data_IF_560862828212
#
_entry.id   IF_560862828212
#
_cell.length_a   1.000
_cell.length_b   1.000
_cell.length_c   1.000
_cell.angle_alpha   90.00
_cell.angle_beta   90.00
_cell.angle_gamma   90.00
#
_symmetry.space_group_name_H-M   'P 1'
#
loop_
_entity.id
_entity.type
_entity.pdbx_description
1 polymer ?
#
# COMPACT_ATOMS: atom_id res chain seq x y z
N UNK A 1 -34.07 -19.24 16.69
CA UNK A 1 -33.07 -19.44 17.19
C UNK A 1 -32.56 -21.03 17.45
N UNK A 2 -33.41 -22.12 17.14
CA UNK A 2 -32.94 -23.38 17.25
C UNK A 2 -32.08 -24.19 16.76
N UNK A 3 -31.01 -23.95 17.55
CA UNK A 3 -29.81 -24.58 17.27
C UNK A 3 -28.35 -24.44 16.64
N UNK A 4 -28.56 -22.83 16.85
CA UNK A 4 -27.09 -22.36 16.66
C UNK A 4 -26.44 -22.12 18.14
N UNK A 5 -26.72 -21.85 19.44
CA UNK A 5 -26.69 -21.77 20.65
C UNK A 5 -26.18 -23.24 20.96
N UNK A 6 -26.69 -24.11 20.64
CA UNK A 6 -26.33 -25.44 20.95
C UNK A 6 -25.13 -26.18 19.88
N UNK A 7 -24.40 -24.81 19.57
CA UNK A 7 -23.65 -25.33 18.77
C UNK A 7 -22.02 -24.50 18.70
N UNK A 8 -22.68 -23.25 19.55
CA UNK A 8 -21.41 -22.33 20.14
C UNK A 8 -21.29 -22.96 21.33
N UNK A 9 -19.07 -22.85 21.33
CA UNK A 9 -18.77 -23.06 22.59
C UNK A 9 -19.21 -21.48 23.48
N UNK A 10 -19.28 -21.74 25.23
CA UNK A 10 -19.55 -21.30 26.16
C UNK A 10 -18.52 -19.29 25.98
N UNK A 11 -17.77 -19.48 25.23
CA UNK A 11 -16.64 -18.40 24.87
C UNK A 11 -17.27 -17.77 23.97
N UNK A 12 -17.71 -18.73 22.79
CA UNK A 12 -18.28 -18.46 21.64
C UNK A 12 -19.67 -17.16 21.92
N UNK A 13 -20.60 -18.24 23.06
CA UNK A 13 -21.62 -17.52 23.04
C UNK A 13 -21.89 -16.30 23.62
N UNK A 14 -20.93 -15.88 24.62
CA UNK A 14 -19.78 -14.56 25.08
C UNK A 14 -20.00 -13.85 24.78
N UNK A 15 -18.83 -14.26 23.50
CA UNK A 15 -18.82 -13.04 22.94
C UNK A 15 -19.92 -12.40 22.08
N UNK A 16 -20.61 -13.21 21.33
CA UNK A 16 -21.49 -12.91 20.50
C UNK A 16 -22.70 -11.59 21.07
N UNK A 17 -22.85 -12.43 22.53
CA UNK A 17 -23.53 -11.65 23.39
C UNK A 17 -22.74 -10.03 23.85
N UNK A 18 -21.37 -9.58 24.03
CA UNK A 18 -20.78 -8.90 23.84
C UNK A 18 -21.22 -7.92 22.50
N UNK A 19 -21.16 -8.05 21.52
CA UNK A 19 -21.03 -7.72 20.37
C UNK A 19 -22.76 -7.04 20.34
N UNK A 20 -23.92 -7.92 20.67
CA UNK A 20 -25.32 -7.32 21.13
C UNK A 20 -25.33 -6.17 21.70
N UNK A 21 -24.93 -6.40 23.00
CA UNK A 21 -24.53 -5.78 24.31
C UNK A 21 -23.92 -4.25 23.59
N UNK A 22 -22.68 -4.34 22.93
CA UNK A 22 -22.19 -2.96 22.27
C UNK A 22 -23.12 -2.34 21.32
N UNK A 23 -23.84 -3.21 20.73
CA UNK A 23 -24.38 -2.70 19.57
C UNK A 23 -25.82 -2.34 20.11
N UNK A 24 -26.22 -2.41 21.19
CA UNK A 24 -27.44 -2.32 21.74
C UNK A 24 -27.21 -0.79 22.56
N UNK A 25 -26.34 -0.90 23.29
CA UNK A 25 -25.72 0.12 24.28
C UNK A 25 -26.04 1.48 23.44
N UNK A 26 -25.50 1.41 22.25
CA UNK A 26 -25.31 3.09 21.55
C UNK A 26 -24.09 4.07 22.21
N UNK A 27 -22.88 3.27 22.72
CA UNK A 27 -21.57 3.86 23.28
C UNK A 27 -21.89 4.68 24.47
N UNK A 28 -22.83 4.22 25.25
CA UNK A 28 -23.21 4.67 26.87
C UNK A 28 -22.39 3.55 27.58
N UNK A 29 -21.60 2.42 27.09
CA UNK A 29 -20.93 1.35 28.11
C UNK A 29 -19.87 2.08 28.45
N UNK A 30 -19.99 1.23 29.80
CA UNK A 30 -18.56 1.57 30.31
C UNK A 30 -17.34 0.42 29.70
N UNK A 31 -16.42 0.59 28.85
CA UNK A 31 -15.29 0.15 27.91
C UNK A 31 -13.95 -0.77 28.76
N UNK A 32 -14.21 -1.78 29.59
CA UNK A 32 -13.11 -2.14 30.05
C UNK A 32 -11.63 -2.49 29.05
N UNK A 33 -10.38 -1.93 29.29
CA UNK A 33 -9.86 -2.03 27.91
C UNK A 33 -9.47 -3.18 27.22
N UNK A 34 -9.34 -4.33 27.90
CA UNK A 34 -9.51 -5.48 27.17
C UNK A 34 -10.86 -5.79 25.74
N UNK A 35 -11.74 -5.05 25.91
CA UNK A 35 -12.91 -4.91 24.90
C UNK A 35 -12.65 -3.45 23.99
N UNK A 36 -11.96 -2.62 24.36
CA UNK A 36 -11.77 -1.83 23.25
C UNK A 36 -11.93 -1.75 22.16
N UNK A 37 -11.02 -2.33 21.16
CA UNK A 37 -10.77 -2.92 20.21
C UNK A 37 -12.20 -3.03 19.71
N UNK A 38 -13.28 -4.36 20.40
CA UNK A 38 -14.35 -4.93 19.88
C UNK A 38 -15.71 -4.03 19.99
N UNK A 39 -15.71 -2.90 20.75
CA UNK A 39 -16.74 -2.11 20.87
C UNK A 39 -16.08 -0.89 19.49
N UNK A 40 -14.79 -0.25 19.06
CA UNK A 40 -14.50 0.46 18.11
C UNK A 40 -14.93 -0.21 16.59
N UNK A 41 -14.53 -1.40 16.50
CA UNK A 41 -15.29 -2.21 15.66
C UNK A 41 -16.92 -2.15 15.50
N UNK A 42 -17.92 -2.20 16.39
CA UNK A 42 -19.12 -2.43 16.50
C UNK A 42 -19.26 -0.77 15.93
N UNK A 43 -18.44 0.29 16.62
CA UNK A 43 -19.11 1.60 16.44
C UNK A 43 -18.82 1.84 15.06
N UNK A 44 -17.45 1.19 14.45
CA UNK A 44 -17.60 1.84 12.66
C UNK A 44 -18.08 0.98 11.62
N UNK A 45 -18.85 -0.29 12.32
CA UNK A 45 -19.65 -0.86 11.62
C UNK A 45 -20.92 -0.22 10.68
N UNK A 46 -21.06 -0.16 9.48
CA UNK A 46 -22.05 0.06 8.98
C UNK A 46 -23.55 -0.89 9.27
N UNK A 47 -24.35 -0.48 10.06
CA UNK A 47 -25.49 -1.40 9.98
C UNK A 47 -25.66 -2.17 11.31
N UNK A 48 -25.96 -2.91 11.39
CA UNK A 48 -25.72 -4.17 12.76
C UNK A 48 -25.01 -5.39 12.56
N UNK A 49 -23.78 -5.19 13.15
CA UNK A 49 -23.04 -6.14 13.18
C UNK A 49 -23.26 -7.37 13.80
N UNK A 50 -24.22 -7.66 14.90
CA UNK A 50 -24.38 -8.69 15.34
C UNK A 50 -25.22 -9.00 14.24
N UNK A 51 -26.18 -8.62 14.18
CA UNK A 51 -27.30 -9.43 12.78
C UNK A 51 -26.64 -9.88 11.45
N UNK A 52 -25.39 -9.34 10.93
CA UNK A 52 -24.74 -9.73 9.82
C UNK A 52 -23.85 -10.58 10.34
N UNK A 53 -23.39 -10.77 11.67
CA UNK A 53 -22.48 -11.88 12.46
C UNK A 53 -23.69 -13.58 12.16
N UNK A 54 -25.13 -13.07 13.06
CA UNK A 54 -25.64 -14.57 12.96
C UNK A 54 -25.87 -14.87 11.67
N UNK A 55 -26.60 -13.70 10.76
CA UNK A 55 -26.87 -13.68 9.60
C UNK A 55 -25.58 -14.97 8.30
N UNK A 56 -24.41 -14.62 9.07
CA UNK A 56 -23.34 -15.27 8.52
C UNK A 56 -23.16 -16.91 8.68
N UNK A 57 -22.90 -16.29 10.70
CA UNK A 57 -23.29 -18.11 10.58
C UNK A 57 -24.25 -18.87 10.23
N UNK A 58 -25.53 -18.07 10.11
CA UNK A 58 -26.39 -19.23 9.52
C UNK A 58 -26.12 -20.03 7.93
N UNK A 59 -25.74 -19.32 7.30
CA UNK A 59 -25.39 -19.45 5.72
C UNK A 59 -24.37 -20.42 6.16
N UNK A 60 -22.77 -20.37 6.82
CA UNK A 60 -22.26 -21.50 7.67
C UNK A 60 -22.38 -22.45 7.79
N UNK A 61 -23.33 -22.28 8.67
CA UNK A 61 -23.93 -23.69 9.01
C UNK A 61 -24.97 -24.83 8.22
N UNK A 62 -25.62 -23.86 7.42
CA UNK A 62 -26.59 -24.11 6.26
C UNK A 62 -26.11 -25.61 5.62
N UNK A 63 -25.14 -25.85 4.97
CA UNK A 63 -24.28 -27.35 4.58
C UNK A 63 -24.44 -28.69 5.75
N UNK A 64 -24.45 -28.18 6.63
CA UNK A 64 -24.32 -29.24 7.62
C UNK A 64 -22.96 -29.60 7.93
N UNK A 65 -22.67 -30.16 8.83
CA UNK A 65 -21.59 -30.62 9.28
C UNK A 65 -20.32 -30.41 10.63
N UNK A 66 -20.91 -28.60 10.18
CA UNK A 66 -20.17 -27.89 11.74
C UNK A 66 -20.79 -28.49 13.08
N UNK A 67 -20.16 -29.39 14.05
CA UNK A 67 -20.45 -29.71 14.99
C UNK A 67 -19.86 -28.31 16.34
N UNK A 68 -19.37 -27.68 16.33
CA UNK A 68 -19.23 -26.67 17.26
C UNK A 68 -18.19 -25.83 17.02
N UNK A 69 -18.36 -24.12 16.86
CA UNK A 69 -18.01 -22.92 16.50
C UNK A 69 -17.03 -22.26 17.74
N UNK A 70 -16.04 -22.00 17.92
CA UNK A 70 -15.41 -21.46 18.85
C UNK A 70 -15.03 -20.07 18.77
N UNK A 71 -14.68 -19.57 19.54
CA UNK A 71 -14.80 -17.63 19.70
C UNK A 71 -13.85 -17.30 18.21
N UNK A 72 -12.74 -18.02 17.84
CA UNK A 72 -11.44 -17.83 16.99
C UNK A 72 -12.20 -17.90 15.63
N UNK A 73 -13.16 -18.83 15.20
CA UNK A 73 -14.53 -18.52 14.33
C UNK A 73 -15.00 -17.49 14.02
N UNK A 74 -15.92 -17.15 15.22
CA UNK A 74 -16.52 -15.67 15.07
C UNK A 74 -15.67 -14.85 15.35
N UNK A 75 -14.57 -14.31 15.26
CA UNK A 75 -13.46 -13.16 15.25
C UNK A 75 -13.32 -13.33 14.06
N UNK A 76 -12.80 -14.47 13.53
CA UNK A 76 -12.32 -14.80 12.04
C UNK A 76 -13.94 -14.06 11.10
N UNK A 77 -14.96 -14.48 11.17
CA UNK A 77 -16.09 -14.08 10.59
C UNK A 77 -16.02 -12.49 10.26
N UNK A 78 -16.23 -12.18 12.13
CA UNK A 78 -16.23 -10.55 12.18
C UNK A 78 -14.69 -9.73 10.82
N UNK A 79 -14.03 -9.93 11.42
CA UNK A 79 -13.01 -9.48 10.59
C UNK A 79 -13.24 -9.82 9.02
N UNK A 80 -13.56 -10.72 8.57
CA UNK A 80 -14.38 -10.91 6.85
C UNK A 80 -15.39 -9.91 7.06
N UNK A 81 -16.39 -9.81 7.95
CA UNK A 81 -17.52 -8.94 7.72
C UNK A 81 -16.98 -7.50 7.81
N UNK A 82 -16.40 -6.93 8.94
CA UNK A 82 -15.52 -5.56 9.20
C UNK A 82 -15.08 -5.19 7.28
N UNK A 83 -14.23 -6.31 6.92
CA UNK A 83 -13.14 -5.90 6.02
C UNK A 83 -14.43 -5.71 4.61
N UNK A 84 -15.02 -6.20 4.62
CA UNK A 84 -16.17 -6.64 3.52
C UNK A 84 -16.86 -4.92 4.20
N UNK A 85 -17.94 -4.79 4.89
CA UNK A 85 -18.49 -3.27 5.28
C UNK A 85 -17.42 -1.63 5.03
N UNK A 86 -15.97 -2.35 5.95
CA UNK A 86 -14.46 -1.26 5.40
C UNK A 86 -14.91 -0.72 3.86
N UNK A 87 -15.31 -1.51 3.31
CA UNK A 87 -14.72 -1.54 1.20
C UNK A 87 -15.77 -0.68 0.62
N UNK A 88 -17.07 -0.83 1.66
CA UNK A 88 -18.30 -0.16 0.77
C UNK A 88 -18.20 1.23 1.22
N UNK A 89 -18.19 1.54 -0.22
CA UNK A 89 -17.83 3.20 0.21
C UNK A 89 -19.00 4.26 -0.78
N UNK A 90 -19.51 5.13 -0.36
CA UNK A 90 -20.57 6.59 -0.79
C UNK A 90 -20.37 7.09 -1.83
N UNK A 91 -20.82 7.83 -2.37
CA UNK A 91 -20.63 8.75 -3.17
C UNK A 91 -19.99 9.76 -2.93
N UNK A 92 -20.01 10.57 -1.58
CA UNK A 92 -19.49 11.26 -0.75
C UNK A 92 -17.62 10.77 -0.41
N UNK A 93 -17.57 9.82 0.24
CA UNK A 93 -16.41 8.85 0.38
C UNK A 93 -15.51 8.59 -0.89
N UNK A 94 -16.16 8.01 -2.51
CA UNK A 94 -15.32 8.14 -3.31
C UNK A 94 -14.86 9.71 -4.25
N UNK A 95 -15.88 10.57 -3.71
CA UNK A 95 -15.19 11.97 -4.73
C UNK A 95 -14.11 12.26 -3.46
N UNK A 96 -14.95 12.62 -1.90
CA UNK A 96 -13.27 12.99 -1.53
C UNK A 96 -12.06 12.10 -1.17
N UNK A 97 -12.13 10.59 -1.44
CA UNK A 97 -10.99 9.96 -1.38
C UNK A 97 -10.26 10.07 -2.78
N UNK A 98 -11.00 10.71 -3.96
CA UNK A 98 -10.34 11.01 -5.39
C UNK A 98 -9.37 12.28 -5.36
N UNK A 99 -10.05 13.13 -4.60
CA UNK A 99 -9.22 14.86 -4.74
C UNK A 99 -8.25 14.28 -3.36
N UNK A 100 -8.82 13.33 -2.33
CA UNK A 100 -7.86 13.60 -1.41
C UNK A 100 -6.69 12.63 -2.14
N UNK A 101 -6.28 11.65 -2.49
CA UNK A 101 -5.27 10.61 -3.65
C UNK A 101 -4.63 12.06 -4.18
N UNK A 102 -5.38 12.76 -5.11
CA UNK A 102 -4.40 13.39 -6.49
C UNK A 102 -3.50 14.60 -5.09
N UNK A 103 -4.24 15.13 -4.44
CA UNK A 103 -3.74 16.34 -3.78
C UNK A 103 -3.54 15.79 -2.38
N UNK A 104 -2.49 14.87 -1.65
CA UNK A 104 -2.29 14.45 -0.41
C UNK A 104 -1.98 15.83 0.74
N UNK A 105 -2.06 15.66 1.59
CA UNK A 105 -2.60 16.62 2.68
C UNK A 105 -2.94 18.30 2.33
N UNK A 106 -3.53 17.96 1.69
CA UNK A 106 -4.91 19.27 1.61
C UNK A 106 -5.87 19.47 2.85
N UNK A 107 -6.09 20.69 3.04
CA UNK A 107 -7.05 20.68 4.22
C UNK A 107 -8.44 20.56 3.78
N UNK A 108 -9.39 19.60 4.68
CA UNK A 108 -10.76 19.82 4.57
C UNK A 108 -11.65 20.93 3.73
N UNK A 109 -11.54 22.55 4.27
CA UNK A 109 -12.01 23.30 3.71
C UNK A 109 -11.73 23.75 2.52
N UNK A 110 -10.30 23.29 1.62
CA UNK A 110 -10.37 23.55 0.37
C UNK A 110 -10.36 22.01 -0.65
N UNK A 111 -10.50 20.87 0.27
CA UNK A 111 -11.28 19.95 -0.14
C UNK A 111 -12.73 19.80 -0.61
N UNK A 112 -13.67 20.79 0.11
CA UNK A 112 -14.76 20.93 -0.44
C UNK A 112 -14.57 22.08 -0.87
N UNK A 113 -14.08 22.71 -1.09
CA UNK A 113 -14.42 24.17 -2.31
C UNK A 113 -13.78 23.45 -3.63
N UNK A 114 -13.09 22.60 -3.66
CA UNK A 114 -12.85 21.22 -5.28
C UNK A 114 -13.53 20.31 -5.12
N UNK A 115 -14.25 20.28 -4.54
CA UNK A 115 -15.38 18.86 -4.53
C UNK A 115 -17.07 19.94 -5.05
N UNK A 116 -17.11 20.27 -5.82
CA UNK A 116 -18.75 21.43 -5.83
C UNK A 116 -20.08 20.81 -5.26
N UNK A 117 -19.93 18.92 -5.32
CA UNK A 117 -21.30 18.93 -5.04
C UNK A 117 -21.36 18.51 -3.37
N UNK A 118 -20.16 18.80 -2.44
CA UNK A 118 -20.49 18.16 -1.28
C UNK A 118 -19.88 19.54 -0.24
N UNK A 119 -20.94 19.80 0.65
CA UNK A 119 -20.26 20.40 1.77
C UNK A 119 -19.48 20.04 3.02
N UNK A 120 -18.75 21.23 3.18
CA UNK A 120 -17.61 20.72 4.34
C UNK A 120 -18.01 19.58 5.25
N UNK A 121 -19.38 19.92 5.85
CA UNK A 121 -19.55 18.72 6.90
C UNK A 121 -19.36 17.27 6.19
N UNK A 122 -19.94 16.91 5.13
CA UNK A 122 -20.30 15.94 4.42
C UNK A 122 -18.19 15.48 3.97
N UNK A 123 -17.78 16.20 3.30
CA UNK A 123 -16.29 16.04 2.97
C UNK A 123 -15.67 16.12 4.23
N UNK A 124 -15.86 16.35 5.63
CA UNK A 124 -15.25 16.22 7.20
C UNK A 124 -15.62 14.46 7.48
N UNK A 125 -17.03 14.28 7.42
CA UNK A 125 -17.72 13.19 7.90
C UNK A 125 -17.48 11.74 7.01
N UNK A 126 -16.75 12.19 5.76
CA UNK A 126 -16.23 11.07 4.59
C UNK A 126 -15.22 10.79 4.58
N UNK A 127 -14.05 12.24 5.38
CA UNK A 127 -12.29 11.77 5.44
C UNK A 127 -12.58 10.85 6.40
N UNK A 128 -13.45 11.66 7.70
CA UNK A 128 -13.32 10.64 8.78
C UNK A 128 -13.69 9.14 9.14
N UNK A 129 -14.55 9.27 8.48
CA UNK A 129 -14.79 7.36 7.51
C UNK A 129 -13.68 7.01 6.76
N UNK A 130 -13.08 7.43 6.17
CA UNK A 130 -12.05 6.73 5.15
C UNK A 130 -11.04 6.54 6.22
N UNK A 131 -10.66 7.30 6.85
CA UNK A 131 -9.08 7.58 7.93
C UNK A 131 -9.92 6.18 9.20
N UNK A 132 -10.93 6.25 10.03
CA UNK A 132 -11.46 5.32 10.69
C UNK A 132 -11.52 4.04 10.37
N UNK A 133 -11.67 3.63 8.92
CA UNK A 133 -11.81 2.24 8.44
C UNK A 133 -10.64 1.96 8.01
N UNK A 134 -9.45 2.75 8.03
CA UNK A 134 -7.82 2.42 7.69
C UNK A 134 -7.93 1.97 5.96
N UNK A 135 -8.90 2.87 5.44
CA UNK A 135 -8.64 3.14 3.98
C UNK A 135 -8.13 4.09 3.45
N UNK A 136 -7.83 5.11 3.77
CA UNK A 136 -7.05 6.39 3.32
C UNK A 136 -6.01 6.57 4.68
N UNK A 137 -4.94 7.00 4.76
CA UNK A 137 -4.03 7.38 5.80
C UNK A 137 -3.13 8.27 4.84
N UNK A 138 -2.41 9.16 5.23
CA UNK A 138 -1.21 9.97 4.84
C UNK A 138 0.13 9.76 5.43
N UNK A 139 0.39 9.12 4.80
CA UNK A 139 2.43 8.88 5.30
C UNK A 139 3.50 9.79 4.80
N UNK A 140 4.14 9.64 5.60
CA UNK A 140 5.48 10.92 5.11
C UNK A 140 6.25 9.92 4.10
N UNK A 141 6.43 10.52 2.76
CA UNK A 141 7.90 10.18 1.84
C UNK A 141 8.66 11.04 2.24
N UNK A 142 9.80 10.34 1.98
CA UNK A 142 11.25 10.64 2.08
C UNK A 142 11.82 11.37 0.58
N UNK A 143 12.18 12.20 0.54
CA UNK A 143 12.70 13.04 -0.43
C UNK A 143 14.29 12.77 -0.22
N UNK A 144 14.24 11.48 -1.11
CA UNK A 144 15.29 10.22 -1.14
C UNK A 144 16.43 11.76 -1.86
N UNK A 145 16.75 12.14 -2.74
CA UNK A 145 17.28 13.02 -3.71
C UNK A 145 17.98 13.64 -2.75
N UNK A 146 17.53 14.56 -1.69
CA UNK A 146 17.45 15.76 -0.78
C UNK A 146 18.29 14.88 0.30
N UNK A 147 17.93 13.89 0.74
CA UNK A 147 18.99 12.99 1.48
C UNK A 147 20.15 12.38 1.04
N UNK A 148 20.85 12.84 -0.23
CA UNK A 148 21.86 12.03 -0.91
C UNK A 148 21.27 9.99 -1.33
N UNK A 149 20.25 10.00 -1.38
CA UNK A 149 20.05 8.67 -1.56
C UNK A 149 19.36 8.48 -2.90
N UNK A 150 19.74 7.33 -3.26
CA UNK A 150 18.93 6.71 -4.44
C UNK A 150 18.41 5.22 -4.36
N UNK A 151 16.84 5.21 -5.13
CA UNK A 151 16.14 4.59 -5.47
C UNK A 151 16.24 3.83 -6.21
N UNK A 152 16.30 2.34 -6.37
CA UNK A 152 16.34 1.54 -7.14
C UNK A 152 15.29 0.23 -6.88
N UNK A 153 14.79 -0.48 -8.63
CA UNK A 153 14.03 -1.93 -8.04
C UNK A 153 15.00 -2.66 -8.86
N UNK A 154 15.60 -3.85 -8.30
CA UNK A 154 16.19 -4.92 -9.04
C UNK A 154 14.75 -6.20 -9.30
N UNK A 155 14.90 -6.74 -10.38
CA UNK A 155 14.13 -7.89 -10.95
C UNK A 155 15.00 -8.89 -11.30
N UNK A 156 14.66 -10.16 -10.06
CA UNK A 156 15.47 -10.88 -10.35
C UNK A 156 14.44 -12.31 -10.72
N UNK A 157 14.95 -13.11 -12.07
CA UNK A 157 14.25 -13.79 -12.35
C UNK A 157 14.84 -15.64 -11.90
N UNK A 158 13.73 -16.40 -11.45
CA UNK A 158 14.15 -17.68 -10.67
C UNK A 158 15.29 -17.43 -9.96
N UNK A 159 15.86 -16.48 -8.87
CA UNK A 159 16.50 -16.44 -8.21
C UNK A 159 16.79 -17.79 -7.01
N UNK A 160 17.76 -18.22 -6.08
CA UNK A 160 18.14 -19.21 -5.36
C UNK A 160 18.52 -18.27 -4.03
N UNK A 161 18.75 -17.31 -4.19
CA UNK A 161 19.09 -16.22 -2.95
C UNK A 161 18.64 -14.95 -3.35
N UNK A 162 18.04 -14.24 -2.05
CA UNK A 162 17.74 -12.98 -2.66
C UNK A 162 18.56 -11.80 -1.59
N UNK A 163 18.80 -10.56 -1.77
CA UNK A 163 19.65 -9.76 -0.93
C UNK A 163 18.87 -9.59 0.20
N UNK A 164 18.85 -9.29 1.13
CA UNK A 164 18.76 -8.61 2.42
C UNK A 164 19.81 -7.55 3.47
N UNK A 165 18.98 -6.24 3.95
CA UNK A 165 20.07 -5.86 4.50
C UNK A 165 18.68 -4.60 5.01
N UNK A 166 19.49 -3.35 5.55
CA UNK A 166 18.55 -2.20 5.95
C UNK A 166 18.28 -1.33 4.58
N UNK A 167 18.55 -1.10 3.32
CA UNK A 167 18.61 -0.76 2.23
C UNK A 167 17.43 -1.29 1.23
N UNK A 168 17.01 -2.68 1.99
CA UNK A 168 16.18 -3.39 0.85
C UNK A 168 14.52 -3.16 1.19
N UNK A 169 13.72 -2.65 1.13
CA UNK A 169 12.68 -2.08 1.61
C UNK A 169 11.37 -2.96 1.24
N UNK A 170 11.18 -3.45 0.05
CA UNK A 170 10.17 -4.15 -0.47
C UNK A 170 10.78 -5.62 -1.42
N UNK A 171 9.70 -6.51 -1.13
CA UNK A 171 9.75 -7.80 -2.00
C UNK A 171 8.37 -8.14 -2.49
N UNK A 172 8.26 -8.12 -4.17
CA UNK A 172 7.27 -8.49 -4.68
C UNK A 172 7.38 -9.92 -5.56
N UNK A 173 6.60 -11.01 -4.92
CA UNK A 173 6.35 -12.14 -5.50
C UNK A 173 5.88 -12.57 -6.30
N UNK A 174 6.27 -12.65 -7.61
CA UNK A 174 4.79 -13.59 -8.81
C UNK A 174 4.63 -15.19 -8.83
N UNK A 175 3.58 -15.02 -9.05
CA UNK A 175 2.40 -16.26 -9.17
C UNK A 175 3.17 -17.69 -10.13
N UNK A 176 3.67 -16.87 -11.01
CA UNK A 176 4.04 -18.22 -12.42
C UNK A 176 5.09 -17.74 -13.25
N UNK A 177 6.28 -16.94 -13.07
CA UNK A 177 7.31 -16.99 -13.07
C UNK A 177 7.88 -17.23 -11.58
N UNK A 178 9.20 -17.87 -11.01
CA UNK A 178 9.88 -17.75 -9.57
C UNK A 178 10.68 -15.94 -9.98
N UNK A 179 9.99 -14.99 -10.14
CA UNK A 179 10.08 -13.29 -10.53
C UNK A 179 10.15 -13.01 -8.83
N UNK A 180 11.32 -12.38 -8.41
CA UNK A 180 11.31 -11.36 -7.16
C UNK A 180 11.43 -9.90 -7.78
N UNK A 181 10.68 -9.25 -7.50
CA UNK A 181 10.95 -7.72 -7.55
C UNK A 181 11.67 -6.91 -6.13
N UNK A 182 12.62 -6.16 -6.17
CA UNK A 182 13.07 -5.94 -4.65
C UNK A 182 13.34 -4.80 -4.94
N UNK A 183 12.63 -3.62 -4.32
CA UNK A 183 13.23 -2.24 -3.87
C UNK A 183 13.86 -1.99 -3.25
N UNK A 184 14.68 -0.88 -3.24
CA UNK A 184 16.08 -0.75 -2.51
C UNK A 184 16.43 1.06 -2.52
N UNK A 185 16.34 1.57 -1.87
CA UNK A 185 17.24 3.10 -1.35
C UNK A 185 18.36 2.87 -0.94
N UNK A 186 19.43 3.10 -1.99
CA UNK A 186 20.79 3.29 -1.60
C UNK A 186 21.71 4.42 -1.43
N UNK A 187 23.03 4.90 -0.34
CA UNK A 187 23.78 6.03 -0.59
C UNK A 187 23.90 6.80 -2.08
N UNK A 188 23.85 7.64 -2.44
CA UNK A 188 23.97 7.88 -4.29
C UNK A 188 25.39 7.79 -4.56
N UNK A 189 26.85 7.79 -3.50
CA UNK A 189 27.69 7.65 -3.45
C UNK A 189 28.13 6.04 -3.61
N UNK A 190 27.52 5.57 -3.18
CA UNK A 190 27.41 3.81 -2.96
C UNK A 190 26.59 3.05 -4.31
N UNK A 191 26.64 3.57 -5.31
CA UNK A 191 25.64 3.47 -6.62
C UNK A 191 26.67 2.50 -7.47
N UNK A 192 28.21 2.47 -7.47
CA UNK A 192 29.46 1.65 -7.72
C UNK A 192 29.23 0.13 -7.28
N UNK A 193 29.58 0.38 -5.86
CA UNK A 193 29.19 -1.09 -4.64
C UNK A 193 27.95 -1.47 -4.87
N UNK A 194 26.60 -0.63 -4.91
CA UNK A 194 25.50 -1.52 -5.44
C UNK A 194 25.37 -2.12 -6.69
N UNK A 195 25.58 -1.55 -7.85
CA UNK A 195 25.81 -2.02 -8.98
C UNK A 195 27.11 -3.28 -9.22
N UNK A 196 27.88 -3.34 -8.44
CA UNK A 196 28.74 -4.56 -8.21
C UNK A 196 27.98 -6.01 -7.55
N UNK A 197 27.15 -5.84 -6.32
CA UNK A 197 26.32 -6.48 -5.79
C UNK A 197 25.11 -7.04 -6.70
N UNK A 198 24.74 -5.97 -8.04
CA UNK A 198 23.94 -6.56 -8.08
C UNK A 198 23.84 -7.69 -9.58
N UNK A 199 25.44 -7.74 -9.95
CA UNK A 199 26.28 -8.13 -10.66
C UNK A 199 26.65 -9.82 -10.19
N UNK A 200 26.90 -9.72 -8.74
CA UNK A 200 27.33 -11.13 -8.04
C UNK A 200 25.97 -11.34 -8.24
N UNK A 201 24.87 -10.82 -7.95
CA UNK A 201 23.51 -11.99 -7.70
C UNK A 201 23.09 -12.50 -9.34
N UNK A 202 23.68 -12.55 -10.13
CA UNK A 202 24.13 -12.96 -11.91
C UNK A 202 24.04 -14.59 -11.34
N UNK A 203 25.09 -14.62 -10.54
CA UNK A 203 25.16 -16.63 -10.32
C UNK A 203 24.01 -17.55 -9.66
N UNK A 204 23.51 -16.58 -9.17
CA UNK A 204 22.25 -17.01 -8.31
C UNK A 204 21.53 -17.00 -8.77
N UNK A 205 20.71 -16.49 -10.52
CA UNK A 205 19.82 -15.92 -10.91
C UNK A 205 19.43 -16.35 -12.09
N UNK A 206 18.46 -16.54 -13.06
CA UNK A 206 18.51 -17.02 -14.59
C UNK A 206 18.70 -15.18 -15.14
N UNK A 207 18.28 -14.21 -14.49
CA UNK A 207 18.83 -12.86 -14.57
C UNK A 207 18.71 -12.03 -13.68
N UNK A 208 19.11 -10.69 -14.26
CA UNK A 208 19.28 -9.99 -12.57
C UNK A 208 19.29 -8.49 -13.91
N UNK A 209 18.72 -7.76 -13.45
CA UNK A 209 18.37 -6.35 -13.75
C UNK A 209 18.37 -5.60 -13.03
N UNK A 210 18.87 -4.27 -12.81
CA UNK A 210 18.39 -3.09 -12.01
C UNK A 210 18.19 -1.64 -12.26
N UNK A 211 17.46 -0.91 -12.54
CA UNK A 211 16.24 0.31 -12.93
C UNK A 211 16.59 1.20 -11.61
N UNK A 212 16.95 2.17 -11.81
CA UNK A 212 16.66 3.82 -11.10
C UNK A 212 14.96 3.77 -11.30
N UNK A 213 14.58 4.13 -9.55
CA UNK A 213 13.08 3.94 -9.77
C UNK A 213 12.57 5.05 -9.30
N UNK A 214 11.47 6.12 -10.19
CA UNK A 214 11.46 7.32 -9.90
C UNK A 214 9.60 7.14 -8.61
N UNK A 215 10.26 8.46 -8.22
CA UNK A 215 8.82 8.14 -7.12
C UNK A 215 7.46 7.67 -7.52
N UNK A 216 7.30 7.44 -8.36
CA UNK A 216 5.55 7.04 -8.89
C UNK A 216 4.46 8.06 -8.70
N UNK A 217 3.67 8.03 -8.72
CA UNK A 217 2.40 8.38 -8.75
C UNK A 217 1.12 7.40 -7.89
N UNK A 218 0.09 7.29 -7.06
CA UNK A 218 -0.51 6.75 -6.94
C UNK A 218 -1.93 7.52 -7.70
N UNK A 219 -2.93 6.53 -7.95
CA UNK A 219 -3.63 7.07 -8.98
C UNK A 219 -5.00 6.39 -8.05
N UNK A 220 -6.57 7.04 -7.98
CA UNK A 220 -7.60 6.04 -7.43
C UNK A 220 -8.49 6.57 -8.77
N UNK A 221 -9.65 5.26 -9.00
CA UNK A 221 -10.50 6.07 -9.59
C UNK A 221 -12.08 5.07 -8.97
N UNK A 222 -12.86 6.10 -9.26
CA UNK A 222 -14.22 4.91 -8.87
C UNK A 222 -14.77 4.86 -10.20
N UNK A 223 -14.52 4.35 -11.64
CA UNK A 223 -14.82 4.50 -12.98
C UNK A 223 -15.94 3.15 -12.87
N UNK A 224 -15.22 2.08 -12.18
CA UNK A 224 -15.85 0.56 -12.55
C UNK A 224 -16.68 0.40 -11.00
N UNK A 225 -16.75 1.65 -9.84
CA UNK A 225 -17.89 1.44 -8.80
C UNK A 225 -18.73 1.48 -9.19
N UNK A 226 -19.76 -0.04 -8.34
CA UNK A 226 -21.34 -0.02 -8.56
C UNK A 226 -21.59 0.29 -8.02
N UNK A 227 -22.87 1.27 -7.30
CA UNK A 227 -23.02 1.95 -6.38
C UNK A 227 -24.57 0.87 -5.66
N UNK A 228 -25.15 0.18 -6.62
CA UNK A 228 -25.93 -1.10 -6.23
C UNK A 228 -25.27 -2.09 -5.59
N UNK A 229 -23.72 -2.56 -6.23
CA UNK A 229 -23.26 -3.92 -5.72
C UNK A 229 -22.47 -3.07 -4.78
N UNK A 230 -22.14 -2.39 -4.30
CA UNK A 230 -21.67 -1.63 -3.52
C UNK A 230 -19.41 -2.04 -3.57
N UNK A 231 -19.19 -2.31 -5.29
CA UNK A 231 -18.23 -2.66 -5.10
C UNK A 231 -17.84 -2.56 -6.61
N UNK A 232 -16.57 -2.38 -6.92
CA UNK A 232 -15.46 -2.79 -8.10
C UNK A 232 -15.89 -4.06 -9.19
N UNK A 233 -16.97 -3.37 -10.33
CA UNK A 233 -17.50 -4.63 -11.20
C UNK A 233 -16.32 -4.37 -12.78
N UNK A 234 -15.21 -4.51 -12.81
CA UNK A 234 -14.33 -4.66 -14.02
C UNK A 234 -15.41 -4.86 -15.14
N UNK A 235 -15.49 -4.28 -16.16
CA UNK A 235 -16.37 -5.56 -16.91
C UNK A 235 -15.14 -5.50 -18.21
N UNK A 236 -15.05 -7.16 -18.15
CA UNK A 236 -13.36 -7.12 -19.12
C UNK A 236 -13.88 -6.73 -21.07
N UNK A 237 -14.44 -6.86 -21.27
CA UNK A 237 -14.81 -6.10 -22.35
C UNK A 237 -14.51 -5.30 -23.14
N UNK A 238 -15.20 -4.07 -22.19
CA UNK A 238 -14.94 -2.64 -21.96
C UNK A 238 -13.46 -2.46 -21.69
N UNK A 239 -12.83 -3.46 -20.99
CA UNK A 239 -11.46 -3.05 -20.98
C UNK A 239 -10.55 -3.81 -22.09
N UNK A 240 -11.07 -4.29 -22.50
CA UNK A 240 -10.07 -5.06 -23.41
C UNK A 240 -10.47 -4.01 -24.97
N UNK A 241 -11.67 -3.31 -24.98
CA UNK A 241 -11.64 -2.19 -25.67
C UNK A 241 -11.19 -0.89 -25.77
N UNK A 242 -10.93 -0.49 -24.52
CA UNK A 242 -9.87 0.42 -24.02
C UNK A 242 -8.70 0.08 -24.41
N UNK A 243 -8.12 -0.75 -23.91
CA UNK A 243 -6.41 -1.28 -24.66
C UNK A 243 -6.33 -1.24 -26.37
N UNK A 244 -7.43 -0.79 -27.21
CA UNK A 244 -7.21 -0.91 -28.65
C UNK A 244 -7.13 0.41 -28.54
N UNK A 245 -7.41 1.56 -28.24
CA UNK A 245 -7.63 3.08 -28.58
C UNK A 245 -6.31 3.87 -29.75
N UNK A 246 -5.06 2.46 -29.63
CA UNK A 246 -4.36 3.15 -30.47
C UNK A 246 -3.63 4.91 -29.80
N UNK A 247 -3.33 4.04 -28.25
CA UNK A 247 -2.63 5.33 -27.70
C UNK A 247 -1.45 5.56 -28.21
N UNK A 248 -1.54 7.30 -27.80
CA UNK A 248 0.07 8.22 -28.34
C UNK A 248 1.65 7.53 -27.36
N UNK A 249 2.47 7.71 -28.17
CA UNK A 249 3.52 7.03 -27.71
C UNK A 249 3.40 8.06 -26.08
N UNK A 250 3.49 7.38 -24.98
CA UNK A 250 3.82 8.10 -23.88
C UNK A 250 4.96 8.93 -23.82
N UNK A 251 5.03 10.38 -23.95
CA UNK A 251 6.01 11.38 -23.91
C UNK A 251 5.88 11.94 -22.32
N UNK A 252 7.03 11.01 -21.50
CA UNK A 252 7.30 11.12 -20.43
C UNK A 252 8.60 11.89 -20.12
N UNK A 253 8.29 13.15 -19.19
CA UNK A 253 9.54 14.25 -18.73
C UNK A 253 10.95 13.32 -18.61
N UNK A 254 12.07 13.60 -19.10
CA UNK A 254 12.99 12.99 -18.93
C UNK A 254 12.84 12.81 -16.90
N UNK A 255 13.22 11.58 -16.34
CA UNK A 255 13.40 11.31 -14.91
C UNK A 255 14.71 12.16 -15.11
N UNK A 256 14.49 13.26 -13.59
CA UNK A 256 15.25 14.67 -13.86
C UNK A 256 16.43 13.46 -13.02
N UNK A 257 17.76 13.89 -14.15
CA UNK A 257 18.59 13.61 -13.06
C UNK A 257 19.43 14.58 -12.59
N UNK A 258 19.23 13.65 -11.19
CA UNK A 258 19.16 15.04 -9.80
C UNK A 258 20.02 15.82 -10.20
N UNK A 259 19.81 17.08 -10.40
CA UNK A 259 21.40 17.82 -10.17
C UNK A 259 21.92 17.94 -9.00
N UNK A 260 23.34 18.39 -8.65
CA UNK A 260 23.91 18.83 -7.60
C UNK A 260 23.29 19.55 -6.60
N UNK A 261 22.05 19.34 -6.34
CA UNK A 261 21.54 19.73 -4.74
C UNK A 261 22.26 19.51 -3.71
N UNK A 262 22.33 20.77 -2.97
CA UNK A 262 23.18 20.27 -1.67
C UNK A 262 22.58 19.11 -0.62
N UNK A 263 23.17 18.62 -0.47
CA UNK A 263 22.38 16.86 0.12
C UNK A 263 22.42 17.85 1.91
N UNK A 264 21.43 17.61 2.08
CA UNK A 264 21.12 18.08 3.69
C UNK A 264 21.48 17.02 4.62
N UNK A 265 22.33 17.52 5.80
CA UNK A 265 22.54 16.74 6.58
C UNK A 265 22.18 17.40 7.56
N UNK A 266 20.96 16.12 8.23
CA UNK A 266 20.24 16.11 9.01
C UNK A 266 20.77 16.07 10.73
N UNK A 267 19.92 16.97 11.76
CA UNK A 267 20.09 17.20 12.44
C UNK A 267 19.91 16.13 14.18
N UNK A 268 20.38 16.01 15.21
CA UNK A 268 20.29 14.97 15.78
C UNK A 268 18.57 14.42 16.13
N UNK A 269 17.46 15.46 16.05
CA UNK A 269 16.39 15.24 16.59
C UNK A 269 15.69 14.57 15.23
N UNK A 270 15.99 15.18 13.98
CA UNK A 270 15.44 14.89 12.52
C UNK A 270 14.98 13.44 12.01
N UNK A 271 16.04 12.35 12.55
CA UNK A 271 15.74 10.96 12.28
C UNK A 271 14.74 10.30 12.97
N UNK A 272 14.62 10.73 14.27
CA UNK A 272 13.71 10.10 14.60
C UNK A 272 12.19 10.86 14.29
N UNK A 273 11.78 11.82 14.72
CA UNK A 273 10.54 12.25 13.59
C UNK A 273 10.56 11.97 12.62
N UNK A 274 10.99 12.00 11.80
CA UNK A 274 10.99 11.71 10.17
C UNK A 274 10.58 9.95 9.92
N UNK A 275 11.53 9.26 11.25
CA UNK A 275 10.45 7.71 11.26
C UNK A 275 8.77 7.63 11.49
N UNK A 276 8.92 8.48 12.61
CA UNK A 276 7.67 9.11 12.84
C UNK A 276 6.70 8.85 11.38
N UNK A 277 7.27 10.56 11.28
CA UNK A 277 6.14 11.00 10.16
C UNK A 277 5.92 10.22 8.63
N UNK A 278 7.11 9.46 8.68
CA UNK A 278 6.69 8.09 7.77
C UNK A 278 5.85 7.14 8.19
N UNK A 279 5.48 7.01 9.00
CA UNK A 279 4.35 6.38 9.72
C UNK A 279 2.77 6.63 9.49
N UNK A 280 3.06 8.16 9.82
CA UNK A 280 1.63 8.68 9.92
C UNK A 280 1.97 10.56 9.74
N UNK A 281 1.60 11.17 8.73
CA UNK A 281 2.39 12.39 8.23
C UNK A 281 1.50 13.41 8.77
N UNK A 282 0.02 13.12 9.28
CA UNK A 282 -0.77 13.87 10.17
C UNK A 282 -1.38 13.90 11.71
N UNK A 283 0.29 13.28 12.44
CA UNK A 283 0.35 12.74 13.78
C UNK A 283 0.78 14.05 14.41
N UNK A 284 -0.68 14.23 15.61
CA UNK A 284 -0.02 15.64 16.28
C UNK A 284 0.71 15.75 17.09
N UNK A 285 1.75 17.22 17.34
CA UNK A 285 3.08 16.84 17.89
C UNK A 285 2.94 16.04 19.21
N UNK A 286 2.13 16.34 20.28
CA UNK A 286 2.00 15.50 21.61
C UNK A 286 2.44 14.38 21.18
N UNK A 287 1.86 13.20 19.92
CA UNK A 287 1.66 12.07 19.49
C UNK A 287 2.87 11.61 19.21
N UNK A 288 4.19 12.94 18.16
CA UNK A 288 4.90 12.55 18.13
C UNK A 288 6.18 12.76 19.04
N UNK A 289 6.10 13.56 20.43
CA UNK A 289 7.13 13.97 21.31
C UNK A 289 6.67 12.56 22.15
N UNK A 290 5.63 11.87 22.57
CA UNK A 290 5.18 10.86 23.30
C UNK A 290 6.63 9.21 22.43
N UNK A 291 5.90 9.79 21.10
CA UNK A 291 7.09 8.26 20.83
C UNK A 291 8.40 8.42 20.86
N UNK A 292 8.80 9.81 20.42
CA UNK A 292 10.21 10.25 20.53
C UNK A 292 11.31 10.52 21.14
N UNK A 293 10.32 10.48 22.15
CA UNK A 293 11.04 11.12 23.90
C UNK A 293 11.70 12.55 23.82
N UNK A 294 11.08 13.38 22.85
CA UNK A 294 11.43 14.73 22.43
C UNK A 294 10.18 15.51 23.17
N UNK A 295 11.08 16.76 23.14
CA UNK A 295 10.13 17.88 23.92
C UNK A 295 9.08 18.57 23.38
N UNK A 296 7.57 18.89 23.26
CA UNK A 296 6.93 19.55 22.19
C UNK A 296 7.56 20.88 21.16
N UNK A 297 8.22 21.37 22.02
CA UNK A 297 9.06 22.21 21.49
C UNK A 297 10.11 22.12 20.37
N UNK A 298 10.62 21.28 20.55
CA UNK A 298 12.07 20.72 19.60
C UNK A 298 10.77 19.87 18.29
N UNK A 299 10.09 19.54 19.05
CA UNK A 299 9.40 18.70 17.73
C UNK A 299 8.72 19.29 16.96
N UNK A 300 7.89 20.60 17.49
CA UNK A 300 7.35 21.81 16.28
C UNK A 300 8.45 22.47 15.74
N UNK A 301 9.52 22.80 16.06
CA UNK A 301 11.05 23.66 15.56
C UNK A 301 11.06 22.73 14.01
N UNK A 302 11.58 21.32 14.35
CA UNK A 302 12.31 20.38 13.89
C UNK A 302 11.22 19.98 12.54
N UNK A 303 9.60 19.89 12.97
CA UNK A 303 8.46 19.54 11.70
C UNK A 303 8.91 20.57 10.70
N UNK A 304 8.62 21.73 11.31
CA UNK A 304 8.90 23.07 11.17
C UNK A 304 9.59 23.12 9.53
N UNK A 305 10.98 22.85 9.91
CA UNK A 305 12.15 22.55 9.23
C UNK A 305 12.04 21.55 7.46
N UNK A 306 11.61 20.48 8.47
CA UNK A 306 11.50 19.31 8.20
C UNK A 306 10.70 19.24 6.15
N UNK A 307 9.48 20.26 6.91
CA UNK A 307 8.07 20.39 6.08
C UNK A 307 8.53 21.35 5.01
N UNK A 308 9.29 22.38 5.99
CA UNK A 308 9.35 23.72 4.89
C UNK A 308 10.92 23.39 4.00
N UNK A 309 11.76 22.41 4.16
CA UNK A 309 13.10 21.97 3.50
C UNK A 309 12.51 20.66 2.04
N UNK A 310 11.11 20.25 2.54
CA UNK A 310 10.55 19.08 1.97
C UNK A 310 11.23 18.00 1.48
N UNK A 311 11.87 17.67 3.04
CA UNK A 311 12.48 16.41 3.39
C UNK A 311 11.62 15.77 3.58
N UNK A 312 10.30 15.79 3.87
CA UNK A 312 9.58 14.95 3.87
C UNK A 312 8.13 15.59 3.34
N UNK A 313 7.88 14.39 2.38
CA UNK A 313 6.13 15.16 1.58
C UNK A 313 5.46 14.04 1.82
N UNK A 314 3.67 14.81 2.06
CA UNK A 314 2.95 13.91 1.78
C UNK A 314 2.35 12.54 1.24
N UNK A 315 2.00 11.78 1.27
CA UNK A 315 1.48 10.95 0.10
C UNK A 315 0.81 9.90 0.96
N UNK A 316 -0.24 9.48 -0.51
CA UNK A 316 -1.57 9.24 0.33
C UNK A 316 -0.93 7.40 -0.26
N UNK A 317 -1.61 6.94 1.46
CA UNK A 317 -1.91 5.25 1.73
C UNK A 317 -3.06 4.82 1.32
N UNK A 318 -3.56 4.30 0.46
CA UNK A 318 -5.04 3.32 0.26
C UNK A 318 -4.86 1.83 0.10
N UNK A 319 -5.89 1.96 1.41
CA UNK A 319 -5.91 -0.17 1.42
C UNK A 319 -7.39 -0.47 1.78
N UNK A 320 -8.20 -0.42 0.28
CA UNK A 320 -9.75 -0.79 0.35
C UNK A 320 -9.93 -2.52 0.70
N UNK A 321 -10.08 -3.22 1.57
CA UNK A 321 -10.04 -4.73 1.63
C UNK A 321 -10.43 -5.82 1.07
N UNK A 322 -11.30 -4.92 -0.37
CA UNK A 322 -12.08 -6.28 -0.95
C UNK A 322 -10.78 -6.03 -2.20
N UNK A 323 -10.51 -4.99 -2.37
CA UNK A 323 -9.76 -5.42 -4.01
C UNK A 323 -8.09 -6.03 -3.15
N UNK A 324 -7.49 -7.09 -3.49
CA UNK A 324 -6.76 -8.06 -3.07
C UNK A 324 -5.87 -8.31 -3.70
N UNK A 325 -6.16 -8.42 -4.95
CA UNK A 325 -4.98 -9.18 -6.26
C UNK A 325 -4.67 -7.94 -6.34
N UNK A 326 -3.42 -8.20 -7.23
CA UNK A 326 -2.37 -6.81 -7.83
C UNK A 326 -1.88 -8.05 -9.06
N UNK A 327 -1.81 -6.77 -9.92
CA UNK A 327 -1.22 -7.52 -11.53
C UNK A 327 -0.02 -6.23 -11.42
N UNK A 328 1.29 -6.58 -11.52
CA UNK A 328 2.67 -5.94 -12.11
C UNK A 328 2.67 -6.51 -13.56
N UNK A 329 2.67 -4.73 -14.30
CA UNK A 329 2.85 -4.66 -15.86
C UNK A 329 3.98 -3.79 -15.76
N UNK A 330 4.88 -4.39 -16.30
CA UNK A 330 6.40 -4.16 -16.53
C UNK A 330 6.63 -3.85 -18.25
N UNK A 331 6.28 -2.44 -18.90
CA UNK A 331 6.08 -2.48 -20.18
C UNK A 331 7.38 -1.08 -20.79
N UNK A 332 7.38 -1.29 -22.16
CA UNK A 332 8.35 0.02 -22.51
C UNK A 332 7.19 1.24 -22.61
N UNK A 333 7.39 2.72 -22.74
CA UNK A 333 6.95 3.70 -23.19
C UNK A 333 6.49 3.43 -24.23
N UNK A 334 6.28 2.79 -25.26
CA UNK A 334 5.13 2.28 -26.33
C UNK A 334 4.24 1.72 -25.74
N UNK A 335 4.06 1.45 -24.93
CA UNK A 335 2.58 0.73 -24.11
C UNK A 335 1.23 1.87 -23.49
N UNK A 336 1.28 2.68 -24.29
CA UNK A 336 0.49 3.59 -23.89
C UNK A 336 -1.08 3.43 -23.91
N UNK A 337 -1.20 2.50 -24.54
CA UNK A 337 -2.64 2.29 -24.23
C UNK A 337 -3.54 1.77 -23.01
N UNK A 338 -1.93 0.79 -22.62
CA UNK A 338 -2.22 -0.37 -21.20
C UNK A 338 -2.12 0.69 -20.02
N UNK A 339 -1.47 1.81 -20.20
CA UNK A 339 -0.74 2.98 -19.28
C UNK A 339 -2.15 3.84 -19.56
N UNK A 340 -2.78 4.45 -20.65
CA UNK A 340 -4.07 5.17 -19.64
C UNK A 340 -5.35 4.45 -19.69
N UNK A 341 -5.92 2.86 -19.99
CA UNK A 341 -7.10 2.57 -19.43
C UNK A 341 -6.34 2.07 -18.13
N UNK A 342 -4.91 1.65 -17.75
CA UNK A 342 -4.83 0.82 -16.39
C UNK A 342 -5.35 2.50 -15.32
N UNK A 343 -5.72 3.72 -16.00
CA UNK A 343 -6.24 4.89 -14.85
C UNK A 343 -7.86 4.53 -14.66
N UNK A 344 -8.42 3.83 -15.50
CA UNK A 344 -9.69 2.93 -14.87
C UNK A 344 -9.82 2.64 -13.83
N UNK A 345 -8.72 1.75 -13.65
CA UNK A 345 -8.53 0.68 -12.26
C UNK A 345 -8.15 1.03 -11.58
N UNK A 346 -9.31 0.28 -10.39
CA UNK A 346 -9.86 0.89 -9.09
C UNK A 346 -8.59 1.81 -8.41
N UNK A 347 -7.26 1.43 -8.24
CA UNK A 347 -6.07 1.83 -7.67
C UNK A 347 -4.51 1.44 -8.31
N UNK A 348 -4.22 2.45 -8.75
CA UNK A 348 -2.77 1.92 -9.60
C UNK A 348 -1.84 2.60 -9.13
N UNK A 349 -0.63 2.39 -9.07
CA UNK A 349 0.67 3.13 -8.56
C UNK A 349 1.78 2.70 -10.01
N UNK A 350 2.02 3.73 -10.39
CA UNK A 350 3.00 3.98 -11.52
C UNK A 350 3.97 4.62 -11.52
N UNK A 351 5.11 3.68 -11.67
CA UNK A 351 6.47 4.20 -12.04
C UNK A 351 7.46 3.97 -13.02
N UNK A 352 8.63 5.24 -13.23
CA UNK A 352 9.81 5.57 -14.26
C UNK A 352 10.61 4.57 -14.03
N UNK A 353 11.45 4.02 -14.68
CA UNK A 353 12.09 2.76 -14.61
C UNK A 353 13.29 3.45 -15.64
N UNK A 354 14.71 3.50 -15.35
CA UNK A 354 15.64 4.09 -16.18
C UNK A 354 17.05 2.54 -15.94
N UNK A 355 17.27 1.90 -17.01
CA UNK A 355 18.02 0.54 -16.63
C UNK A 355 19.36 1.25 -16.64
N UNK A 356 19.72 0.97 -15.53
CA UNK A 356 21.22 1.44 -15.14
C UNK A 356 22.30 0.65 -16.11
N UNK A 357 22.32 -0.38 -16.47
CA UNK A 357 23.36 -0.70 -17.34
C UNK A 357 23.17 0.00 -18.79
N UNK A 358 21.78 -0.37 -19.55
CA UNK A 358 21.53 -0.03 -21.17
C UNK A 358 20.59 1.24 -20.77
N UNK A 359 20.34 2.40 -19.97
CA UNK A 359 19.76 3.40 -19.65
C UNK A 359 18.48 3.51 -20.48
N UNK A 360 18.16 2.15 -20.55
CA UNK A 360 16.58 1.44 -21.14
C UNK A 360 15.58 2.09 -20.49
N UNK A 361 14.54 3.39 -21.07
CA UNK A 361 13.50 3.64 -20.09
C UNK A 361 12.35 2.97 -20.09
N UNK A 362 11.54 2.28 -19.19
CA UNK A 362 10.93 1.28 -18.85
C UNK A 362 9.63 1.79 -17.92
N UNK A 363 8.46 1.44 -17.89
CA UNK A 363 7.23 2.23 -16.60
C UNK A 363 6.88 0.52 -16.20
N UNK A 364 6.95 1.04 -14.76
CA UNK A 364 6.32 0.18 -13.63
C UNK A 364 5.52 0.34 -13.76
N UNK A 365 3.75 -0.32 -13.55
CA UNK A 365 2.62 0.10 -13.07
C UNK A 365 1.92 -1.26 -12.18
N UNK A 366 1.25 -1.34 -11.01
CA UNK A 366 0.86 -2.20 -10.15
C UNK A 366 -0.39 -1.35 -10.16
N UNK A 367 -1.87 -2.80 -10.03
CA UNK A 367 -3.13 -2.14 -10.33
C UNK A 367 -3.64 -3.08 -8.95
N UNK A 368 -4.47 -3.02 -8.30
CA UNK A 368 -5.28 -3.47 -7.22
C UNK A 368 -6.60 -3.64 -7.75
N UNK A 369 -7.06 -5.43 -8.14
CA UNK A 369 -8.35 -5.39 -8.46
C UNK A 369 -8.90 -6.20 -7.35
N UNK A 370 -10.24 -6.51 -7.88
CA UNK A 370 -10.74 -6.89 -6.97
C UNK A 370 -10.90 -8.62 -7.13
N UNK A 371 -10.54 -9.32 -6.21
CA UNK A 371 -10.05 -11.14 -6.39
C UNK A 371 -11.02 -11.91 -7.30
N UNK A 372 -10.63 -13.01 -8.45
CA UNK A 372 -11.14 -13.48 -9.62
C UNK A 372 -10.80 -12.60 -10.75
N UNK A 373 -10.20 -11.07 -11.00
CA UNK A 373 -10.49 -11.07 -11.64
C UNK A 373 -8.91 -10.83 -12.75
N UNK A 374 -8.03 -10.98 -12.29
CA UNK A 374 -6.76 -10.77 -12.61
C UNK A 374 -6.59 -11.58 -13.11
N UNK A 375 -6.74 -13.07 -13.33
CA UNK A 375 -6.68 -13.93 -14.66
C UNK A 375 -6.97 -12.99 -16.22
N UNK A 376 -8.18 -12.91 -15.88
CA UNK A 376 -9.25 -12.76 -17.57
C UNK A 376 -8.50 -11.06 -17.30
N UNK A 377 -7.96 -10.50 -17.02
CA UNK A 377 -7.27 -9.00 -17.18
C UNK A 377 -6.01 -9.52 -17.71
N UNK A 378 -5.19 -10.02 -16.89
CA UNK A 378 -3.51 -10.56 -17.41
C UNK A 378 -3.70 -11.16 -18.62
N UNK A 379 -4.86 -11.91 -19.17
CA UNK A 379 -5.11 -12.89 -20.76
C UNK A 379 -5.60 -11.83 -21.70
N UNK A 380 -6.23 -10.36 -21.41
CA UNK A 380 -6.64 -9.92 -21.61
C UNK A 380 -5.73 -8.74 -22.48
N UNK A 381 -4.57 -8.11 -21.30
CA UNK A 381 -3.66 -7.27 -21.84
C UNK A 381 -2.30 -7.97 -22.75
N UNK A 382 -2.29 -9.30 -21.89
CA UNK A 382 -0.98 -10.21 -23.11
C UNK A 382 -1.29 -10.22 -24.44
N UNK A 383 -2.87 -10.62 -24.95
CA UNK A 383 -3.60 -10.09 -25.99
C UNK A 383 -3.59 -8.78 -26.79
N UNK A 384 -4.00 -8.14 -26.25
CA UNK A 384 -3.79 -6.40 -26.38
C UNK A 384 -2.45 -6.10 -27.45
N UNK A 385 -1.63 -6.74 -26.38
CA UNK A 385 -0.37 -5.94 -26.48
C UNK A 385 0.92 -6.92 -27.00
N UNK A 386 0.17 -8.14 -27.48
CA UNK A 386 0.96 -8.91 -28.27
C UNK A 386 1.90 -8.43 -29.59
N UNK A 387 1.20 -7.12 -29.97
CA UNK A 387 1.84 -6.63 -31.01
C UNK A 387 2.97 -5.44 -30.63
N UNK A 388 3.17 -4.87 -29.65
CA UNK A 388 4.03 -4.16 -28.90
C UNK A 388 5.00 -4.79 -28.19
N UNK A 389 6.61 -4.44 -28.51
CA UNK A 389 7.63 -5.62 -28.13
C UNK A 389 7.77 -4.93 -26.63
N UNK A 390 8.05 -5.86 -25.94
CA UNK A 390 8.72 -5.71 -24.55
C UNK A 390 7.71 -5.73 -23.15
N UNK A 391 5.99 -5.78 -23.62
CA UNK A 391 5.04 -6.16 -21.92
C UNK A 391 5.06 -6.97 -21.62
N UNK A 392 5.40 -7.31 -20.07
CA UNK A 392 5.23 -8.25 -19.16
C UNK A 392 3.97 -7.98 -17.91
N UNK A 393 3.53 -8.58 -18.41
CA UNK A 393 2.25 -9.00 -16.95
C UNK A 393 2.49 -10.03 -16.21
N UNK A 394 2.29 -10.00 -15.04
CA UNK A 394 2.99 -10.59 -13.70
C UNK A 394 1.59 -10.45 -12.50
N UNK A 395 0.71 -11.91 -12.76
CA UNK A 395 -0.05 -11.55 -10.89
C UNK A 395 0.86 -11.62 -9.76
N UNK A 396 0.84 -10.72 -8.82
CA UNK A 396 1.98 -10.79 -7.98
C UNK A 396 1.25 -12.02 -6.89
N UNK A 397 1.94 -12.45 -5.79
CA UNK A 397 1.24 -13.80 -4.75
C UNK A 397 1.20 -13.05 -3.70
N UNK A 398 2.68 -12.99 -3.52
CA UNK A 398 2.73 -12.52 -2.14
C UNK A 398 3.60 -11.12 -2.23
N UNK A 399 4.18 -10.50 -0.96
CA UNK A 399 4.87 -9.19 -0.51
C UNK A 399 5.39 -9.13 0.70
N UNK A 400 6.65 -8.25 0.85
CA UNK A 400 6.86 -8.44 2.36
C UNK A 400 7.75 -6.29 2.16
N UNK A 401 7.20 -5.63 3.17
CA UNK A 401 7.13 -4.59 3.27
C UNK A 401 8.22 -4.06 4.66
N UNK A 402 9.38 -3.95 4.73
CA UNK A 402 10.35 -3.48 5.82
C UNK A 402 10.91 -2.63 5.62
N UNK A 403 10.99 -1.82 6.44
CA UNK A 403 11.41 -0.48 6.77
C UNK A 403 12.58 0.15 7.59
N UNK A 404 13.44 -0.57 7.59
CA UNK A 404 14.45 -0.14 8.38
C UNK A 404 14.33 1.54 8.67
N UNK A 405 14.39 1.90 10.63
CA UNK A 405 14.04 3.38 10.99
C UNK A 405 15.27 4.11 10.42
N UNK A 406 14.70 5.55 9.66
CA UNK A 406 16.45 6.51 9.52
C UNK A 406 17.12 6.88 10.33
N UNK A 407 16.80 6.81 11.69
CA UNK A 407 17.18 6.62 12.63
C UNK A 407 18.88 5.89 13.08
N UNK A 408 18.57 4.17 12.60
CA UNK A 408 19.43 3.52 12.73
C UNK A 408 20.30 3.14 11.33
N UNK A 409 19.78 4.05 10.61
CA UNK A 409 20.71 4.27 9.22
C UNK A 409 21.59 5.26 8.95
N UNK A 410 20.95 6.17 9.74
CA UNK A 410 22.10 7.86 9.50
C UNK A 410 22.61 7.86 10.68
N UNK A 411 24.18 8.44 10.33
CA UNK A 411 25.06 8.94 11.22
C UNK A 411 24.94 10.48 11.81
N UNK A 412 24.53 10.92 12.49
CA UNK A 412 24.19 12.11 12.89
C UNK A 412 25.56 12.95 13.22
N UNK A 413 26.57 12.32 13.60
CA UNK A 413 27.74 13.21 14.33
C UNK A 413 28.27 12.92 12.28
N UNK A 414 28.62 12.56 11.75
CA UNK A 414 29.75 12.16 10.23
C UNK A 414 28.87 12.68 9.38
N UNK A 415 27.06 13.36 9.57
CA UNK A 415 26.41 13.54 8.32
C UNK A 415 26.05 12.38 7.41
N UNK A 416 26.09 11.23 7.70
CA UNK A 416 26.51 10.28 6.41
C UNK A 416 25.76 8.64 6.83
N UNK A 417 25.20 8.66 5.78
CA UNK A 417 24.74 7.14 5.58
C UNK A 417 25.29 5.84 5.96
N UNK A 418 25.03 5.18 7.17
CA UNK A 418 26.27 3.90 7.52
C UNK A 418 25.91 2.95 6.42
N UNK A 419 26.98 2.81 5.92
CA UNK A 419 27.21 1.74 4.89
C UNK A 419 28.15 1.23 5.14
N UNK A 420 27.91 -0.47 5.44
CA UNK A 420 29.22 -1.62 5.09
C UNK A 420 28.76 -2.56 4.26
N UNK A 421 29.11 -3.23 3.88
CA UNK A 421 29.32 -4.61 2.89
C UNK A 421 28.57 -5.68 4.07
N UNK A 422 29.13 -5.67 5.03
CA UNK A 422 28.47 -6.77 6.08
C UNK A 422 27.57 -6.26 6.28
N UNK A 423 26.81 -5.21 6.12
CA UNK A 423 25.11 -5.16 6.60
C UNK A 423 24.52 -5.90 5.68
N UNK A 424 24.86 -6.30 4.42
CA UNK A 424 23.94 -7.17 3.75
C UNK A 424 24.59 -8.66 4.06
N UNK A 425 23.24 -9.06 3.88
CA UNK A 425 22.98 -10.73 3.62
C UNK A 425 22.44 -11.66 2.35
N UNK A 426 22.35 -13.01 2.17
CA UNK A 426 21.68 -13.34 0.93
C UNK A 426 20.86 -14.48 1.68
N UNK A 427 19.53 -14.69 1.30
CA UNK A 427 18.62 -15.28 2.03
C UNK A 427 17.98 -16.36 0.86
N UNK A 428 17.57 -17.55 1.41
CA UNK A 428 16.73 -18.32 0.53
C UNK A 428 15.68 -18.23 -0.23
N UNK A 429 15.47 -17.94 -1.36
CA UNK A 429 14.02 -17.54 -1.76
C UNK A 429 12.74 -18.14 -1.23
N UNK A 430 12.65 -18.86 -0.86
CA UNK A 430 11.86 -19.99 -0.27
C UNK A 430 11.41 -19.42 1.57
N UNK A 431 12.49 -19.14 1.56
CA UNK A 431 12.56 -18.76 3.15
C UNK A 431 11.96 -17.42 3.57
N UNK A 432 12.47 -16.79 2.53
CA UNK A 432 11.40 -15.04 2.18
C UNK A 432 10.22 -15.16 1.72
N UNK A 433 9.95 -16.24 0.80
CA UNK A 433 8.58 -15.70 0.07
C UNK A 433 7.66 -16.72 1.01
N UNK A 434 8.13 -17.41 2.73
CA UNK A 434 7.49 -18.32 2.92
C UNK A 434 6.90 -17.18 4.19
N UNK A 435 7.72 -15.84 4.68
CA UNK A 435 7.47 -14.87 5.58
C UNK A 435 7.05 -13.97 4.83
N UNK A 436 7.15 -14.16 3.47
CA UNK A 436 5.66 -13.01 2.84
C UNK A 436 4.18 -13.56 3.10
N UNK A 437 3.45 -12.37 2.60
CA UNK A 437 1.94 -12.96 3.49
C UNK A 437 1.09 -11.76 1.87
N UNK A 438 -0.25 -12.03 1.58
CA UNK A 438 -0.88 -11.62 0.45
C UNK A 438 -1.54 -10.58 0.95
N UNK A 439 -1.66 -10.34 1.98
CA UNK A 439 -2.07 -9.52 2.74
C UNK A 439 -1.29 -7.76 2.89
N UNK A 440 0.11 -8.43 2.81
CA UNK A 440 1.27 -7.40 3.02
C UNK A 440 1.82 -7.21 1.68
N UNK A 441 1.14 -6.98 0.32
CA UNK A 441 1.86 -6.58 -1.00
C UNK A 441 1.82 -5.36 -0.59
N UNK A 442 3.06 -4.64 -1.32
CA UNK A 442 2.62 -3.26 -0.91
C UNK A 442 2.48 -2.41 -2.26
N UNK A 443 1.83 -1.85 -2.47
CA UNK A 443 1.10 -0.58 -3.84
C UNK A 443 2.33 0.37 -4.47
N UNK A 444 2.38 0.65 -3.02
CA UNK A 444 3.78 2.34 -3.37
C UNK A 444 4.75 1.28 -3.35
N UNK A 445 5.77 1.88 -4.07
CA UNK A 445 6.91 1.22 -3.99
C UNK A 445 7.88 2.55 -3.57
N UNK A 446 7.70 3.54 -2.73
CA UNK A 446 8.25 4.62 -2.20
C UNK A 446 8.87 4.09 -1.10
N UNK A 447 9.83 4.45 -0.91
CA UNK A 447 10.94 3.97 0.58
C UNK A 447 9.69 5.20 1.81
#
# INVERSE_FOLDING_TARGET
>A
MDGLEAKLTPNAQAFLDKVEYFQISNGIASVEDEHQHLYEIVENFRGNLYEALVQRLKEILRPGGVKIVTESDLSSIVNELVRTNASILRKPELSTLSVAVEKPGMSMKRMSTEITDLSYNQVRRAMSRLESNGIYTVRGLLNASLLGLRRYLIVLDSPNLIPTGPYFHKFLFTTTAQKVYVVATFPKEKEADFLNMVRSLRTDARSVTAYSLSRGSLHFSPAYYSEEKRSWEIEPLHFGMMLRQGGEELVFGRPIRHSDETEVILANSEPKILHVLQQSYNMSISQIASKTGLSETTVVETRLCLFNDRIVLPRPHLRIPTLREMLLFHMSDAAGDLFATSRYLPITYSSKLENLETSEQRILLLAYCRGGLTKQMKDLALRATSLVDNVVVHRLQCGISDCVPVETMYDTKKGEWIYSNTLFDAIGYNTIKRSASRDSIPLDLSW
#
